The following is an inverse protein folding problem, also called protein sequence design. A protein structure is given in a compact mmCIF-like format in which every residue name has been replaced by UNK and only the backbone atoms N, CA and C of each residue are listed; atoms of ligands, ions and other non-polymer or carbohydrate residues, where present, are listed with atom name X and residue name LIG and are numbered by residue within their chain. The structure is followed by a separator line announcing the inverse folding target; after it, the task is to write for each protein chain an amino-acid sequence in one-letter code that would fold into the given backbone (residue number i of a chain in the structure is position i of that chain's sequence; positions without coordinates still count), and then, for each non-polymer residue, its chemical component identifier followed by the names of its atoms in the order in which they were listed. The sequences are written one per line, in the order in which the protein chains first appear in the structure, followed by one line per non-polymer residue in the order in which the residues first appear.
data_IF_991254979014
#
_entry.id   IF_991254979014
#
_cell.length_a   1.000
_cell.length_b   1.000
_cell.length_c   1.000
_cell.angle_alpha   90.00
_cell.angle_beta   90.00
_cell.angle_gamma   90.00
#
_symmetry.space_group_name_H-M   'P 1'
#
loop_
_entity.id
_entity.type
_entity.pdbx_description
1 polymer ?
#
# COMPACT_ATOMS: atom_id res chain seq x y z
N UNK A 1 13.50 3.09 25.34
CA UNK A 1 13.76 2.05 24.43
C UNK A 1 15.55 0.99 24.74
N UNK A 2 15.10 -0.06 25.22
CA UNK A 2 16.58 -0.49 25.82
C UNK A 2 17.74 -0.31 24.37
N UNK A 3 18.70 0.10 24.92
CA UNK A 3 20.06 -0.13 23.77
C UNK A 3 20.52 -1.34 23.26
N UNK A 4 19.97 -2.85 23.65
CA UNK A 4 19.99 -3.79 23.45
C UNK A 4 18.86 -3.83 22.44
N UNK A 5 17.67 -3.70 22.34
CA UNK A 5 16.36 -3.46 21.53
C UNK A 5 17.18 -2.97 20.18
N UNK A 6 17.45 -1.53 20.49
CA UNK A 6 18.05 -0.94 19.29
C UNK A 6 18.99 -1.52 18.50
N UNK A 7 19.56 -2.47 19.49
CA UNK A 7 20.89 -2.85 18.34
C UNK A 7 20.51 -4.19 17.33
N UNK A 8 19.43 -4.77 18.23
CA UNK A 8 18.81 -5.67 17.38
C UNK A 8 18.34 -5.10 16.37
N UNK A 9 17.28 -4.17 16.10
CA UNK A 9 16.46 -3.74 14.85
C UNK A 9 17.91 -3.65 14.08
N UNK A 10 18.72 -2.75 14.09
CA UNK A 10 19.95 -2.16 13.04
C UNK A 10 20.86 -3.13 12.72
N UNK A 11 20.97 -4.70 13.57
CA UNK A 11 21.22 -5.83 12.95
C UNK A 11 20.17 -6.28 11.87
N UNK A 12 18.72 -6.18 12.26
CA UNK A 12 17.89 -6.79 11.27
C UNK A 12 17.31 -5.65 9.96
N UNK A 13 18.03 -4.65 10.11
CA UNK A 13 17.75 -3.77 9.13
C UNK A 13 19.00 -3.67 7.83
N UNK A 14 20.02 -3.88 8.64
CA UNK A 14 21.31 -4.02 7.54
C UNK A 14 21.29 -5.73 7.03
N UNK A 15 21.07 -6.76 7.62
CA UNK A 15 20.32 -7.98 6.93
C UNK A 15 19.29 -8.32 5.59
N UNK A 16 18.20 -7.36 6.17
CA UNK A 16 17.20 -7.18 5.50
C UNK A 16 17.38 -6.65 4.11
N UNK A 17 18.19 -5.04 4.32
CA UNK A 17 18.81 -4.80 2.99
C UNK A 17 20.10 -4.87 2.19
N UNK A 18 20.59 -5.72 2.98
CA UNK A 18 22.45 -6.10 2.57
C UNK A 18 23.19 -5.17 3.46
N UNK A 19 24.57 -5.94 3.74
CA UNK A 19 25.64 -5.04 4.37
C UNK A 19 26.09 -3.90 3.41
N UNK A 20 26.10 -3.82 2.20
CA UNK A 20 26.84 -2.90 1.10
C UNK A 20 25.54 -1.52 1.36
N UNK A 21 24.53 -1.90 1.55
CA UNK A 21 23.19 -0.56 2.51
C UNK A 21 23.10 0.17 3.80
N UNK A 22 23.94 -0.92 4.72
CA UNK A 22 24.43 -0.44 5.95
C UNK A 22 24.16 1.07 5.99
N UNK A 23 25.12 1.70 5.47
CA UNK A 23 25.55 2.95 6.10
C UNK A 23 24.29 4.05 5.45
N UNK A 24 23.55 3.37 4.23
CA UNK A 24 22.64 4.50 3.88
C UNK A 24 21.27 4.26 4.81
N UNK A 25 20.83 2.96 5.47
CA UNK A 25 20.25 2.68 5.78
C UNK A 25 19.87 3.07 7.42
N UNK A 26 21.47 3.59 7.88
CA UNK A 26 21.98 4.02 8.69
C UNK A 26 21.46 5.60 9.01
N UNK A 27 21.54 6.45 7.75
CA UNK A 27 21.37 7.53 7.33
C UNK A 27 19.93 8.11 7.26
N UNK A 28 19.37 7.10 6.87
CA UNK A 28 17.78 7.05 6.26
C UNK A 28 16.85 6.82 7.74
N UNK A 29 17.39 6.27 8.60
CA UNK A 29 17.03 5.68 9.87
C UNK A 29 17.09 6.98 10.97
N UNK A 30 17.98 7.68 11.29
CA UNK A 30 18.26 9.11 11.66
C UNK A 30 17.43 9.87 11.03
N UNK A 31 17.37 10.32 10.10
CA UNK A 31 16.32 10.92 9.26
C UNK A 31 14.79 10.65 9.16
N UNK A 32 14.56 9.73 9.50
CA UNK A 32 13.03 9.10 9.73
C UNK A 32 13.24 9.29 11.59
N UNK A 33 13.82 9.44 12.26
CA UNK A 33 14.12 9.79 13.55
C UNK A 33 13.82 11.27 13.53
N UNK A 34 14.21 12.29 13.11
CA UNK A 34 14.54 13.85 13.10
C UNK A 34 12.64 14.22 12.47
N UNK A 35 12.19 13.34 11.43
CA UNK A 35 10.87 13.50 11.34
C UNK A 35 9.57 13.24 12.01
N UNK A 36 10.05 12.08 12.54
CA UNK A 36 9.16 11.80 13.72
C UNK A 36 9.12 12.70 14.89
N UNK A 37 9.87 13.52 15.11
CA UNK A 37 10.31 14.51 16.12
C UNK A 37 9.39 15.39 15.64
N UNK A 38 9.64 16.45 14.09
CA UNK A 38 9.35 17.51 13.83
C UNK A 38 7.67 17.16 13.22
N UNK A 39 6.76 15.78 13.12
CA UNK A 39 6.12 15.78 13.25
C UNK A 39 5.17 16.04 14.27
N UNK A 40 5.87 15.87 15.29
CA UNK A 40 5.00 15.65 16.58
C UNK A 40 5.14 16.88 17.17
N UNK A 41 6.34 18.13 15.99
CA UNK A 41 5.89 19.45 16.97
C UNK A 41 5.38 19.98 16.02
N UNK A 42 5.51 20.02 14.49
CA UNK A 42 4.41 20.81 13.48
C UNK A 42 3.18 20.03 13.15
N UNK A 43 3.01 18.86 13.67
CA UNK A 43 1.43 18.84 13.18
C UNK A 43 1.05 17.71 14.66
N UNK A 44 0.57 18.31 15.82
CA UNK A 44 0.27 18.05 16.97
C UNK A 44 -0.85 16.90 16.64
N UNK A 45 -1.98 17.16 16.02
CA UNK A 45 -3.13 16.73 15.65
C UNK A 45 -2.96 15.81 15.29
N UNK A 46 -2.18 15.90 14.08
CA UNK A 46 -1.98 14.57 13.50
C UNK A 46 -1.08 13.21 14.04
N UNK A 47 -0.10 13.65 14.64
CA UNK A 47 0.00 12.56 15.68
C UNK A 47 -0.33 12.32 16.69
N UNK A 48 -1.24 13.37 17.57
CA UNK A 48 -2.39 13.12 18.08
C UNK A 48 -3.25 11.92 17.87
N UNK A 49 -4.15 12.13 16.51
CA UNK A 49 -5.06 10.89 15.74
C UNK A 49 -4.62 9.54 15.56
N UNK A 50 -2.82 9.41 14.95
CA UNK A 50 -2.08 8.66 14.84
C UNK A 50 -1.67 7.37 16.38
N UNK A 51 -1.90 8.32 17.54
CA UNK A 51 -1.75 7.50 18.74
C UNK A 51 -3.16 7.72 19.40
N UNK A 52 -4.26 7.98 18.53
CA UNK A 52 -5.72 7.30 18.82
C UNK A 52 -6.04 6.38 17.70
N UNK A 53 -5.32 5.90 16.76
CA UNK A 53 -5.59 4.88 15.54
C UNK A 53 -6.75 5.24 14.96
N UNK A 54 -6.80 6.52 14.64
CA UNK A 54 -8.10 7.31 14.03
C UNK A 54 -7.15 7.48 12.56
N UNK A 55 -5.95 7.57 12.53
CA UNK A 55 -5.28 7.05 11.46
C UNK A 55 -4.51 5.94 11.22
N UNK A 56 -4.71 5.14 10.19
CA UNK A 56 -3.76 3.99 10.13
C UNK A 56 -2.43 4.12 10.03
N UNK A 57 -1.67 3.48 10.42
CA UNK A 57 -0.48 3.93 10.66
C UNK A 57 0.52 3.34 8.98
N UNK A 58 -0.07 2.47 8.56
CA UNK A 58 0.12 1.94 6.85
C UNK A 58 -0.15 2.96 5.66
N UNK A 59 -1.32 4.15 6.31
CA UNK A 59 -1.66 4.94 5.27
C UNK A 59 -0.29 6.28 5.06
N UNK A 60 0.16 6.27 6.27
CA UNK A 60 1.63 7.00 6.64
C UNK A 60 2.25 6.76 5.82
N UNK A 61 2.78 5.32 6.16
CA UNK A 61 3.61 4.90 5.45
C UNK A 61 3.54 4.60 3.95
N UNK A 62 2.42 4.38 3.28
CA UNK A 62 1.87 4.54 2.17
C UNK A 62 2.44 6.37 1.59
N UNK A 63 2.27 7.31 2.38
CA UNK A 63 2.04 8.47 1.90
C UNK A 63 3.90 9.09 2.07
N UNK A 64 4.56 8.22 2.68
CA UNK A 64 6.29 8.68 2.84
C UNK A 64 7.05 8.13 1.74
N UNK A 65 7.24 8.80 0.97
CA UNK A 65 8.20 8.81 -0.08
C UNK A 65 9.77 9.02 0.28
N UNK A 66 10.25 9.50 1.97
CA UNK A 66 11.35 10.51 1.89
C UNK A 66 12.41 8.99 2.40
N UNK A 67 12.06 7.77 2.57
CA UNK A 67 12.25 6.80 3.45
C UNK A 67 12.36 5.61 2.54
N UNK A 68 13.03 5.18 1.15
CA UNK A 68 12.38 3.94 0.95
C UNK A 68 13.12 2.63 1.35
N UNK A 69 13.60 2.76 2.05
CA UNK A 69 14.77 1.63 2.56
C UNK A 69 13.80 1.03 3.93
N UNK A 70 13.22 2.15 4.62
CA UNK A 70 12.62 1.62 5.97
C UNK A 70 11.02 1.92 5.48
N UNK A 71 10.57 2.22 4.34
CA UNK A 71 9.40 2.66 4.04
C UNK A 71 8.68 0.81 3.32
N UNK A 72 10.18 0.06 2.44
CA UNK A 72 9.95 -0.77 2.14
C UNK A 72 9.85 -1.80 3.12
N UNK A 73 10.29 -2.21 3.99
CA UNK A 73 10.53 -2.64 4.85
C UNK A 73 8.75 -2.80 6.32
N UNK A 74 8.31 -1.43 6.59
CA UNK A 74 7.09 -1.25 6.96
C UNK A 74 6.21 -1.48 6.10
N UNK A 75 6.15 -1.57 4.74
CA UNK A 75 4.96 -2.17 4.02
C UNK A 75 5.15 -3.60 4.18
N UNK A 76 5.81 -4.32 4.10
CA UNK A 76 6.08 -5.65 4.03
C UNK A 76 5.40 -6.46 5.16
N UNK A 77 5.64 -5.43 6.04
CA UNK A 77 5.35 -6.08 7.95
C UNK A 77 3.87 -5.34 7.95
N UNK A 78 3.27 -4.74 7.13
CA UNK A 78 2.00 -4.60 7.51
C UNK A 78 1.46 -6.07 6.09
N UNK A 79 1.91 -6.86 5.80
CA UNK A 79 1.35 -7.65 4.72
C UNK A 79 1.37 -8.65 5.67
N UNK A 80 2.06 -8.84 6.71
CA UNK A 80 2.37 -9.91 7.50
C UNK A 80 1.46 -10.26 8.18
N UNK A 81 0.80 -11.48 8.12
CA UNK A 81 -0.24 -11.99 9.31
C UNK A 81 -0.18 -12.17 10.98
N UNK A 82 -0.69 -11.15 11.94
CA UNK A 82 -0.47 -10.87 13.07
C UNK A 82 -0.32 -12.48 13.58
N UNK A 83 -1.12 -13.42 13.49
CA UNK A 83 -1.79 -14.34 14.41
C UNK A 83 -2.03 -15.79 13.60
N UNK A 84 -1.90 -17.18 13.66
CA UNK A 84 -2.38 -18.12 12.80
C UNK A 84 -3.97 -17.65 12.94
N UNK A 85 -4.79 -16.89 13.82
CA UNK A 85 -6.01 -16.73 13.66
C UNK A 85 -6.95 -16.74 12.62
N UNK A 86 -5.73 -15.82 11.62
CA UNK A 86 -6.41 -15.55 10.37
C UNK A 86 -6.22 -16.74 9.12
N UNK A 87 -5.20 -17.80 9.78
CA UNK A 87 -5.29 -18.95 8.90
C UNK A 87 -6.62 -20.19 9.72
N UNK A 88 -6.77 -19.94 10.76
CA UNK A 88 -7.90 -20.83 11.39
C UNK A 88 -8.93 -20.09 10.41
N UNK A 89 -9.28 -19.19 9.83
CA UNK A 89 -10.51 -18.68 9.98
C UNK A 89 -10.75 -18.75 7.87
N UNK A 90 -9.33 -18.84 7.31
CA UNK A 90 -9.00 -19.53 5.81
C UNK A 90 -9.68 -20.75 5.84
N UNK A 91 -9.55 -21.57 7.19
CA UNK A 91 -9.37 -23.12 7.25
C UNK A 91 -10.85 -23.48 7.51
N UNK A 92 -11.53 -22.65 8.19
CA UNK A 92 -12.77 -22.90 8.65
C UNK A 92 -13.40 -22.12 7.38
N UNK A 93 -13.06 -21.20 6.34
CA UNK A 93 -14.49 -20.66 5.35
C UNK A 93 -14.25 -21.78 3.95
N UNK A 94 -13.09 -22.60 4.29
CA UNK A 94 -12.41 -23.73 3.35
C UNK A 94 -14.22 -24.58 3.69
N UNK A 95 -13.54 -25.00 4.98
CA UNK A 95 -14.83 -25.92 5.60
C UNK A 95 -16.21 -25.81 5.54
N UNK A 96 -16.80 -24.69 5.09
CA UNK A 96 -17.78 -23.64 4.84
C UNK A 96 -18.06 -24.08 3.41
N UNK A 97 -17.02 -23.95 2.16
CA UNK A 97 -17.46 -23.53 0.92
C UNK A 97 -17.34 -25.36 0.69
N UNK A 98 -16.42 -25.96 1.01
CA UNK A 98 -16.28 -27.39 0.59
C UNK A 98 -16.58 -28.34 1.70
N UNK A 99 -17.16 -29.43 1.44
CA UNK A 99 -17.69 -30.45 2.47
C UNK A 99 -17.21 -31.39 1.28
N UNK A 100 -16.62 -32.84 1.18
CA UNK A 100 -16.41 -34.11 0.73
C UNK A 100 -17.26 -35.24 0.60
N UNK A 101 -18.33 -34.92 1.38
CA UNK A 101 -19.52 -35.49 1.23
C UNK A 101 -21.00 -34.81 0.62
N UNK A 102 -21.11 -33.15 0.74
CA UNK A 102 -21.96 -32.80 0.15
C UNK A 102 -22.17 -31.41 -1.09
N UNK A 103 -20.81 -31.09 -0.88
CA UNK A 103 -20.27 -30.21 -1.63
C UNK A 103 -19.32 -30.52 -2.24
N UNK A 104 -18.49 -31.34 -2.80
CA UNK A 104 -17.31 -31.30 -3.61
C UNK A 104 -16.88 -30.94 -4.74
N UNK A 105 -16.18 -30.22 -4.62
CA UNK A 105 -15.25 -29.60 -5.64
C UNK A 105 -14.21 -29.33 -5.92
N UNK A 106 -13.79 -29.75 -7.40
CA UNK A 106 -12.21 -29.26 -7.85
C UNK A 106 -10.94 -28.15 -6.71
N UNK A 107 -10.20 -28.53 -6.25
CA UNK A 107 -9.33 -28.03 -5.45
C UNK A 107 -9.42 -26.23 -6.01
N UNK A 108 -9.13 -26.42 -7.10
CA UNK A 108 -8.86 -25.25 -8.04
C UNK A 108 -10.45 -24.07 -7.84
N UNK A 109 -11.22 -24.57 -8.05
CA UNK A 109 -12.31 -23.90 -7.30
C UNK A 109 -12.96 -23.92 -6.24
N UNK A 110 -12.07 -24.59 -5.23
CA UNK A 110 -12.61 -23.95 -4.18
C UNK A 110 -11.89 -23.15 -3.32
N UNK A 111 -10.44 -22.63 -3.51
CA UNK A 111 -9.64 -21.62 -3.92
C UNK A 111 -10.17 -20.49 -4.52
N UNK A 112 -10.58 -20.33 -5.53
CA UNK A 112 -10.70 -19.56 -6.11
C UNK A 112 -12.19 -18.85 -4.84
N UNK A 113 -13.30 -19.52 -5.07
CA UNK A 113 -14.25 -19.17 -3.97
C UNK A 113 -14.05 -18.88 -2.59
N UNK A 114 -13.21 -19.03 -1.94
CA UNK A 114 -12.50 -19.01 -0.78
C UNK A 114 -12.17 -17.37 -1.36
N UNK A 115 -10.98 -17.29 -2.02
CA UNK A 115 -11.03 -16.29 -2.21
C UNK A 115 -11.83 -14.76 -2.73
N UNK A 116 -12.94 -15.57 -3.32
CA UNK A 116 -13.79 -14.05 -3.54
C UNK A 116 -14.39 -14.11 -2.62
N UNK A 117 -14.83 -15.17 -1.48
CA UNK A 117 -15.44 -14.78 -0.48
C UNK A 117 -14.73 -14.10 0.78
N UNK A 118 -13.31 -14.02 0.71
CA UNK A 118 -12.65 -12.53 1.81
C UNK A 118 -12.74 -11.37 1.17
N UNK A 119 -12.10 -11.42 -0.58
CA UNK A 119 -12.32 -10.38 -1.17
C UNK A 119 -13.58 -9.21 -0.61
N UNK A 120 -14.93 -10.08 -1.30
CA UNK A 120 -15.94 -9.72 -1.12
C UNK A 120 -16.79 -9.59 0.26
N UNK A 121 -15.70 -9.47 1.23
CA UNK A 121 -15.84 -9.35 2.68
C UNK A 121 -15.12 -7.63 2.91
N UNK A 122 -14.02 -8.11 2.04
CA UNK A 122 -13.29 -6.48 2.21
C UNK A 122 -13.59 -4.95 1.72
N UNK A 123 -14.28 -5.83 0.42
CA UNK A 123 -15.08 -4.27 -0.43
C UNK A 123 -16.50 -3.96 0.25
N UNK A 124 -16.57 -3.03 1.11
CA UNK A 124 -18.14 -2.26 1.24
C UNK A 124 -18.86 -1.52 0.28
N UNK A 125 -19.81 -1.16 0.45
CA UNK A 125 -20.54 -0.34 -0.60
C UNK A 125 -19.81 0.94 -0.81
N UNK A 126 -19.61 1.52 -0.01
CA UNK A 126 -18.71 2.65 -0.03
C UNK A 126 -17.51 2.58 -0.77
N UNK A 127 -16.69 1.43 -0.35
CA UNK A 127 -15.55 1.08 -1.41
C UNK A 127 -15.77 0.96 -3.15
N UNK A 128 -17.29 0.52 -3.26
CA UNK A 128 -17.50 0.27 -4.18
C UNK A 128 -17.75 1.60 -5.30
N UNK A 129 -18.59 2.36 -4.17
CA UNK A 129 -19.16 3.83 -4.61
C UNK A 129 -18.06 4.49 -5.08
N UNK A 130 -17.09 4.59 -4.23
CA UNK A 130 -15.38 5.33 -4.40
C UNK A 130 -14.77 4.69 -5.41
N UNK A 131 -14.41 3.36 -5.93
CA UNK A 131 -14.21 3.05 -6.75
C UNK A 131 -14.74 3.50 -8.50
N UNK A 132 -16.38 3.27 -8.25
CA UNK A 132 -16.64 3.18 -9.60
C UNK A 132 -16.74 5.01 -9.92
N UNK A 133 -16.56 6.08 -8.65
CA UNK A 133 -16.61 7.51 -9.21
C UNK A 133 -15.01 7.46 -9.36
N UNK A 134 -14.12 7.02 -9.01
CA UNK A 134 -12.75 6.90 -9.50
C UNK A 134 -12.71 6.54 -10.93
N UNK A 135 -13.22 5.64 -11.21
CA UNK A 135 -13.26 4.88 -12.98
C UNK A 135 -14.06 6.18 -13.61
N UNK A 136 -14.97 6.78 -13.12
CA UNK A 136 -15.37 7.66 -13.84
C UNK A 136 -14.46 8.74 -13.93
N UNK A 137 -13.90 9.49 -12.66
CA UNK A 137 -13.08 10.62 -12.89
C UNK A 137 -11.83 10.45 -14.47
N UNK A 138 -11.44 9.19 -13.90
CA UNK A 138 -10.03 8.92 -15.08
C UNK A 138 -10.40 8.68 -16.15
N UNK A 139 -11.82 8.32 -16.71
CA UNK A 139 -12.44 8.35 -17.89
C UNK A 139 -12.37 9.67 -18.33
N UNK A 140 -12.83 10.75 -17.71
CA UNK A 140 -13.16 12.51 -17.83
C UNK A 140 -11.91 12.89 -17.89
N UNK A 141 -10.56 12.43 -17.30
CA UNK A 141 -9.16 12.93 -17.44
C UNK A 141 -9.04 12.82 -18.99
N UNK A 142 -9.10 11.42 -19.22
CA UNK A 142 -8.54 10.66 -20.65
C UNK A 142 -9.16 11.39 -21.95
N UNK A 143 -11.01 11.79 -21.62
CA UNK A 143 -11.52 12.49 -22.50
C UNK A 143 -11.36 13.97 -22.90
N UNK A 144 -10.70 14.56 -22.15
CA UNK A 144 -10.11 15.90 -21.74
C UNK A 144 -8.55 15.69 -22.43
N UNK A 145 -7.79 14.84 -22.21
CA UNK A 145 -6.57 14.85 -23.19
C UNK A 145 -7.05 14.58 -24.65
N UNK A 146 -7.64 14.25 -24.95
CA UNK A 146 -7.79 13.56 -26.26
C UNK A 146 -8.47 14.35 -26.81
N UNK A 147 -9.19 16.26 -26.51
CA UNK A 147 -9.69 17.18 -26.76
C UNK A 147 -8.84 17.90 -27.14
N UNK A 148 -7.57 18.07 -26.49
CA UNK A 148 -6.81 19.13 -26.79
C UNK A 148 -5.56 18.22 -28.02
N UNK A 149 -5.57 17.95 -28.25
CA UNK A 149 -4.89 16.95 -29.55
C UNK A 149 -5.76 17.18 -31.20
N UNK A 150 -7.01 17.52 -30.76
CA UNK A 150 -7.63 17.88 -32.39
C UNK A 150 -7.50 19.36 -33.07
N UNK A 151 -6.59 20.15 -32.32
CA UNK A 151 -7.00 21.76 -32.35
C UNK A 151 -5.51 22.13 -32.72
N UNK A 152 -4.35 21.21 -33.73
CA UNK A 152 -3.27 21.47 -34.46
C UNK A 152 -3.47 21.45 -35.69
N UNK A 153 -4.22 22.76 -36.35
CA UNK A 153 -3.98 23.32 -37.31
C UNK A 153 -2.74 23.32 -38.39
N UNK A 154 -2.64 22.36 -39.39
CA UNK A 154 -1.60 22.70 -40.48
C UNK A 154 -1.75 23.78 -41.13
N UNK A 155 -1.20 24.92 -40.62
CA UNK A 155 -0.99 25.82 -41.37
C UNK A 155 0.48 26.09 -41.98
N UNK A 156 0.47 25.57 -43.08
CA UNK A 156 2.06 25.76 -43.61
C UNK A 156 2.49 26.68 -44.38
N UNK A 157 3.22 27.30 -43.61
CA UNK A 157 4.22 28.93 -43.86
C UNK A 157 5.03 28.49 -45.09
N UNK A 158 4.64 28.97 -45.57
CA UNK A 158 5.92 29.28 -46.80
C UNK A 158 6.99 29.83 -46.77
N UNK A 159 8.46 29.15 -46.48
CA UNK A 159 9.41 29.85 -46.65
C UNK A 159 9.91 29.60 -48.12
N UNK A 160 9.98 30.96 -48.81
CA UNK A 160 11.01 31.17 -50.11
C UNK A 160 12.60 31.53 -49.70
N UNK A 161 13.25 30.58 -49.98
CA UNK A 161 14.89 31.29 -49.75
C UNK A 161 14.91 31.02 -51.39
N UNK A 162 15.44 32.40 -51.81
CA UNK A 162 16.00 32.59 -53.14
C UNK A 162 17.20 31.54 -53.21
#
# INVERSE_FOLDING_TARGET
MDNCFRGAVEVFLEEWNGKEMRDAVIVERAAHHHHVRELKASQPLHWKLLCEQKIPVFDVWCGMNTFPLLQKIALQLFRCGVSSSASERYFSTHAFIHSKLRNRLAPDRVEKLVHIYFDAKNICNEDIERYSHLEDLLREADEVEDADKGSGGNESEDFVYY
#
